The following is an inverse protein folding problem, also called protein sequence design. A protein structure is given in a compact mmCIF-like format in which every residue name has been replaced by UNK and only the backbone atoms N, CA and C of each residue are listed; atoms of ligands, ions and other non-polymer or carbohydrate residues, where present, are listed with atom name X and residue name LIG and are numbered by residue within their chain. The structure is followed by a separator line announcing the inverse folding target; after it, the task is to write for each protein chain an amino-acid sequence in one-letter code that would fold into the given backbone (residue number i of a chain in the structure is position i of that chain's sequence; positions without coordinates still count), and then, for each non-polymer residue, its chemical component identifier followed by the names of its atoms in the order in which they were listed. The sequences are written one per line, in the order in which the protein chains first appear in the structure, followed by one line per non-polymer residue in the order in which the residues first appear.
data_IF_017758419743
#
_entry.id   IF_017758419743
#
_cell.length_a   1.000
_cell.length_b   1.000
_cell.length_c   1.000
_cell.angle_alpha   90.00
_cell.angle_beta   90.00
_cell.angle_gamma   90.00
#
_symmetry.space_group_name_H-M   'P 1'
#
loop_
_entity.id
_entity.type
_entity.pdbx_description
1 polymer ?
#
# COMPACT_ATOMS: atom_id res chain seq x y z
N UNK A 1 9.91 13.05 -8.82
CA UNK A 1 11.25 13.06 -7.82
C UNK A 1 12.55 13.52 -8.61
N UNK A 2 13.09 14.81 -7.83
CA UNK A 2 14.27 15.05 -8.76
C UNK A 2 15.61 14.74 -8.53
N UNK A 3 15.94 14.02 -9.65
CA UNK A 3 17.22 12.95 -9.53
C UNK A 3 18.56 13.98 -9.03
N UNK A 4 18.81 15.21 -9.46
CA UNK A 4 19.96 16.17 -9.49
C UNK A 4 20.03 16.54 -7.69
N UNK A 5 18.24 16.47 -6.69
CA UNK A 5 18.69 16.85 -5.85
C UNK A 5 19.24 15.48 -4.65
N UNK A 6 18.81 14.52 -5.45
CA UNK A 6 19.14 13.31 -4.46
C UNK A 6 21.08 12.91 -4.53
N UNK A 7 21.43 13.77 -5.29
CA UNK A 7 23.26 13.92 -5.80
C UNK A 7 23.82 14.92 -4.68
N UNK A 8 23.03 15.85 -3.85
CA UNK A 8 23.46 17.19 -3.10
C UNK A 8 23.66 16.52 -1.38
N UNK A 9 22.99 15.21 -0.95
CA UNK A 9 22.48 14.78 0.18
C UNK A 9 23.77 13.62 0.45
N UNK A 10 23.80 13.25 1.94
CA UNK A 10 25.04 12.62 2.34
C UNK A 10 24.00 11.33 1.97
N UNK A 11 25.31 10.39 1.55
CA UNK A 11 24.87 9.05 0.99
C UNK A 11 24.16 8.21 2.03
N UNK A 12 24.91 8.49 3.68
CA UNK A 12 24.36 7.13 4.63
C UNK A 12 22.74 8.35 5.10
N UNK A 13 22.41 9.14 4.37
CA UNK A 13 21.15 9.81 5.02
C UNK A 13 19.57 8.32 4.63
N UNK A 14 19.02 7.79 5.31
CA UNK A 14 18.23 6.85 5.60
C UNK A 14 17.27 6.99 4.46
N UNK A 15 16.66 8.73 4.36
CA UNK A 15 15.70 8.67 3.71
C UNK A 15 16.02 9.19 1.76
N UNK A 16 17.34 9.36 2.01
CA UNK A 16 17.80 9.07 0.23
C UNK A 16 18.14 7.89 -0.08
N UNK A 17 18.52 6.95 0.79
CA UNK A 17 18.37 5.57 0.50
C UNK A 17 17.28 4.78 0.09
N UNK A 18 16.16 5.14 1.19
CA UNK A 18 14.55 4.92 0.57
C UNK A 18 14.53 5.55 -0.91
N UNK A 19 14.39 7.01 -0.57
CA UNK A 19 13.82 7.22 -2.35
C UNK A 19 14.70 6.66 -3.43
N UNK A 20 15.96 6.22 -3.20
CA UNK A 20 16.79 5.62 -4.14
C UNK A 20 16.37 3.93 -4.25
N UNK A 21 15.46 3.28 -3.59
CA UNK A 21 14.94 2.17 -3.85
C UNK A 21 13.38 2.52 -4.21
N UNK A 22 12.75 3.67 -4.25
CA UNK A 22 11.56 4.01 -4.85
C UNK A 22 11.39 4.09 -5.52
N UNK A 23 13.09 5.07 -6.75
CA UNK A 23 12.92 5.83 -7.89
C UNK A 23 12.39 4.33 -8.84
N UNK A 24 12.92 3.06 -9.15
CA UNK A 24 12.55 2.34 -10.00
C UNK A 24 11.34 2.09 -10.46
N UNK A 25 10.76 1.59 -8.96
CA UNK A 25 9.22 1.49 -8.81
C UNK A 25 8.11 2.71 -9.28
N UNK A 26 8.52 3.48 -8.67
CA UNK A 26 8.00 5.10 -9.30
C UNK A 26 7.76 5.27 -10.71
N UNK A 27 9.18 5.19 -11.39
CA UNK A 27 9.61 5.82 -12.83
C UNK A 27 8.74 4.84 -13.64
N UNK A 28 8.42 3.00 -13.40
CA UNK A 28 8.03 2.15 -14.40
C UNK A 28 6.86 2.08 -13.85
N UNK A 29 6.14 2.78 -12.87
CA UNK A 29 4.57 2.90 -12.26
C UNK A 29 3.80 3.64 -13.09
N UNK A 30 4.64 4.91 -13.17
CA UNK A 30 4.37 6.61 -13.96
C UNK A 30 4.32 6.03 -15.67
N UNK A 31 4.85 5.17 -16.00
CA UNK A 31 4.99 5.04 -17.65
C UNK A 31 3.73 3.97 -17.92
N UNK A 32 3.61 3.04 -17.36
CA UNK A 32 2.52 1.99 -17.53
C UNK A 32 1.18 2.88 -17.27
N UNK A 33 1.12 3.81 -16.11
CA UNK A 33 -0.11 4.86 -15.63
C UNK A 33 0.11 5.56 -17.60
N UNK A 34 0.67 5.90 -17.79
CA UNK A 34 0.19 6.89 -19.31
C UNK A 34 0.24 5.75 -20.30
N UNK A 35 0.12 4.44 -20.20
CA UNK A 35 -0.12 3.45 -21.40
C UNK A 35 -1.40 3.38 -20.73
N UNK A 36 -2.67 2.83 -21.83
CA UNK A 36 -3.27 2.19 -21.56
C UNK A 36 -2.75 0.68 -22.11
N UNK A 37 -3.91 -0.38 -21.26
CA UNK A 37 -3.74 -1.75 -21.16
C UNK A 37 -3.46 -2.51 -22.50
N UNK A 38 -3.88 -1.73 -23.76
CA UNK A 38 -3.47 -2.10 -25.02
C UNK A 38 -2.31 -1.99 -25.48
N UNK A 39 -2.01 -1.02 -25.38
CA UNK A 39 -0.04 -0.28 -25.14
C UNK A 39 0.73 -1.30 -24.58
N UNK A 40 0.65 -2.04 -23.50
CA UNK A 40 1.93 -2.62 -22.66
C UNK A 40 2.46 -3.16 -23.60
N UNK A 41 2.60 -3.70 -24.48
CA UNK A 41 3.72 -4.19 -25.61
C UNK A 41 5.01 -3.02 -25.30
N UNK A 42 4.24 -1.61 -25.54
CA UNK A 42 5.26 -0.93 -25.65
C UNK A 42 6.13 -0.38 -23.90
N UNK A 43 5.98 -0.88 -22.92
CA UNK A 43 6.46 -0.71 -21.86
C UNK A 43 7.56 -0.66 -21.74
N UNK A 44 8.22 -2.21 -22.07
CA UNK A 44 9.58 -2.61 -22.47
C UNK A 44 10.13 -1.99 -23.31
N UNK A 45 10.15 -1.53 -24.43
CA UNK A 45 10.58 -0.62 -24.99
C UNK A 45 10.89 1.11 -24.65
N UNK A 46 10.07 1.24 -23.78
CA UNK A 46 9.73 2.93 -23.44
C UNK A 46 10.85 3.01 -22.24
N UNK A 47 11.09 1.90 -20.83
CA UNK A 47 11.60 1.75 -19.82
C UNK A 47 12.79 1.20 -20.21
N UNK A 48 13.45 0.64 -21.17
CA UNK A 48 14.74 0.52 -21.67
C UNK A 48 15.49 1.44 -22.34
N UNK A 49 14.99 2.87 -22.85
CA UNK A 49 15.29 3.91 -23.10
C UNK A 49 15.34 4.68 -22.14
N UNK A 50 14.33 4.63 -21.16
CA UNK A 50 14.58 5.46 -19.94
C UNK A 50 15.77 5.13 -18.69
N UNK A 51 16.40 3.98 -19.04
CA UNK A 51 17.34 3.24 -18.08
C UNK A 51 18.60 3.99 -18.85
N UNK A 52 18.74 3.85 -19.86
CA UNK A 52 19.56 4.63 -21.14
C UNK A 52 20.13 5.65 -20.58
N UNK A 53 19.06 6.48 -20.53
CA UNK A 53 18.56 7.93 -20.16
C UNK A 53 19.30 8.12 -18.71
N UNK A 54 18.73 7.71 -18.15
CA UNK A 54 19.23 7.46 -16.75
C UNK A 54 20.67 7.10 -16.46
N UNK A 55 21.14 6.10 -17.31
CA UNK A 55 22.41 5.69 -16.95
C UNK A 55 23.07 6.54 -17.41
N UNK A 56 23.05 7.44 -18.68
CA UNK A 56 23.81 8.92 -18.91
C UNK A 56 23.71 9.43 -18.06
N UNK A 57 22.74 10.07 -17.33
CA UNK A 57 22.45 10.70 -16.10
C UNK A 57 23.39 10.39 -15.25
N UNK A 58 23.49 9.28 -15.04
CA UNK A 58 24.61 8.98 -13.65
C UNK A 58 26.39 9.11 -14.17
N UNK A 59 26.65 8.64 -15.20
CA UNK A 59 28.06 9.01 -15.78
C UNK A 59 28.12 10.61 -15.75
N UNK A 60 27.60 11.95 -15.31
CA UNK A 60 27.69 13.05 -15.30
C UNK A 60 27.89 13.20 -13.50
N UNK A 61 27.25 12.40 -12.97
CA UNK A 61 26.53 12.64 -11.76
C UNK A 61 28.59 12.72 -10.67
N UNK A 62 28.68 13.07 -10.06
CA UNK A 62 29.62 12.49 -8.93
C UNK A 62 29.74 11.54 -8.63
N UNK A 63 30.49 10.54 -8.12
CA UNK A 63 30.49 8.84 -7.89
C UNK A 63 30.64 8.85 -6.53
N UNK A 64 31.44 10.06 -5.71
CA UNK A 64 31.37 10.07 -4.66
C UNK A 64 30.04 10.33 -3.70
N UNK A 65 29.19 11.12 -4.17
CA UNK A 65 27.80 11.91 -3.73
C UNK A 65 26.80 10.84 -4.21
N UNK A 66 26.92 10.47 -5.27
CA UNK A 66 25.87 9.89 -6.02
C UNK A 66 25.33 8.44 -5.12
N UNK A 67 24.08 8.55 -4.61
CA UNK A 67 23.83 7.73 -3.63
C UNK A 67 22.70 5.89 -4.33
N UNK A 68 22.05 6.54 -4.90
CA UNK A 68 21.18 5.33 -5.66
C UNK A 68 22.10 4.51 -7.07
N UNK A 69 22.69 3.49 -5.91
CA UNK A 69 22.87 2.48 -6.63
C UNK A 69 22.15 1.89 -7.68
N UNK A 70 22.72 0.53 -8.93
CA UNK A 70 21.83 0.05 -9.69
C UNK A 70 20.29 -0.43 -8.70
N UNK A 71 19.51 -0.07 -10.12
CA UNK A 71 17.98 -0.49 -9.61
C UNK A 71 18.10 -1.75 -9.14
N UNK A 72 17.83 -1.78 -7.28
CA UNK A 72 17.27 -3.30 -6.68
C UNK A 72 15.87 -3.40 -6.84
N UNK A 73 15.30 -2.72 -7.75
CA UNK A 73 13.55 -2.60 -8.32
C UNK A 73 13.40 -3.60 -9.03
N UNK A 74 12.62 -3.53 -9.77
CA UNK A 74 11.88 -4.19 -10.95
C UNK A 74 13.11 -4.58 -11.95
N UNK A 75 13.09 -5.77 -12.53
CA UNK A 75 13.86 -6.30 -13.56
C UNK A 75 13.24 -5.80 -14.80
N UNK A 76 14.06 -5.42 -15.60
CA UNK A 76 14.04 -4.64 -16.93
C UNK A 76 12.78 -5.46 -17.59
N UNK A 77 13.04 -6.98 -17.53
CA UNK A 77 12.02 -8.25 -18.57
C UNK A 77 11.02 -7.95 -17.73
N UNK A 78 10.05 -7.47 -16.48
CA UNK A 78 9.40 -7.89 -16.57
C UNK A 78 8.26 -6.96 -17.34
N UNK A 79 7.13 -8.07 -17.67
CA UNK A 79 5.90 -7.29 -18.85
C UNK A 79 4.97 -6.24 -17.40
N UNK A 80 4.34 -5.31 -18.32
CA UNK A 80 3.31 -4.58 -17.22
C UNK A 80 3.13 -4.46 -15.99
N UNK A 81 2.05 -6.23 -16.45
CA UNK A 81 1.03 -6.67 -15.79
C UNK A 81 2.37 -7.50 -14.32
N UNK A 82 2.90 -8.28 -14.87
CA UNK A 82 3.91 -8.58 -14.17
C UNK A 82 4.86 -7.34 -12.82
N UNK A 83 5.07 -6.11 -13.33
CA UNK A 83 5.18 -4.87 -12.94
C UNK A 83 4.47 -4.69 -12.02
N UNK A 84 3.19 -4.62 -12.17
CA UNK A 84 2.34 -3.93 -11.51
C UNK A 84 2.23 -5.06 -10.15
N UNK A 85 2.16 -6.33 -9.96
CA UNK A 85 1.62 -7.48 -9.05
C UNK A 85 3.10 -7.33 -8.23
N UNK A 86 4.35 -7.16 -8.85
CA UNK A 86 5.14 -6.98 -8.30
C UNK A 86 5.31 -5.52 -7.31
N UNK A 87 4.96 -4.72 -7.92
CA UNK A 87 5.30 -3.28 -6.96
C UNK A 87 4.08 -3.69 -6.05
N UNK A 88 3.04 -4.04 -5.91
CA UNK A 88 1.42 -4.05 -4.87
C UNK A 88 2.04 -4.71 -4.00
N UNK A 89 3.13 -6.30 -4.01
CA UNK A 89 3.45 -6.96 -2.95
C UNK A 89 4.84 -6.41 -2.39
N UNK A 90 5.75 -5.12 -3.13
CA UNK A 90 7.12 -4.36 -2.73
C UNK A 90 6.11 -3.39 -1.70
N UNK A 91 5.17 -2.90 -1.77
CA UNK A 91 4.63 -1.34 -0.90
C UNK A 91 3.79 -2.34 -0.10
N UNK A 92 3.32 -3.69 -0.24
CA UNK A 92 2.69 -4.52 1.39
C UNK A 92 4.13 -4.51 1.82
N UNK A 93 4.98 -4.93 1.55
CA UNK A 93 5.95 -5.25 2.59
C UNK A 93 6.44 -4.25 3.52
N UNK A 94 6.88 -3.04 2.12
CA UNK A 94 7.19 -1.86 2.85
C UNK A 94 6.54 -1.17 4.11
N UNK A 95 5.32 -1.07 3.57
CA UNK A 95 3.73 -0.37 4.30
C UNK A 95 3.87 -1.65 5.75
N UNK A 96 4.01 -2.71 5.75
CA UNK A 96 3.77 -3.70 6.56
C UNK A 96 4.65 -3.29 8.40
N UNK A 97 5.50 -3.18 8.84
CA UNK A 97 5.86 -2.76 9.66
C UNK A 97 5.21 -0.99 10.26
N UNK A 98 4.21 -0.18 9.39
CA UNK A 98 3.79 0.94 10.07
C UNK A 98 2.37 0.75 10.01
N UNK A 99 1.57 -0.19 9.64
CA UNK A 99 0.32 -1.01 9.36
C UNK A 99 0.38 -1.90 10.68
N UNK A 100 1.06 -2.13 11.18
CA UNK A 100 1.64 -3.35 12.24
C UNK A 100 1.53 -2.75 13.60
N UNK A 101 2.51 -1.57 13.45
CA UNK A 101 2.51 -0.45 14.20
C UNK A 101 1.55 0.71 14.48
N UNK A 102 0.65 0.93 13.75
CA UNK A 102 -0.40 1.97 13.51
C UNK A 102 -1.82 1.74 14.78
N UNK A 103 -1.90 2.90 15.46
CA UNK A 103 -2.60 3.17 16.49
C UNK A 103 -3.94 3.57 15.58
N UNK A 104 -4.96 2.90 14.99
CA UNK A 104 -6.06 3.38 14.34
C UNK A 104 -7.33 4.33 14.91
N UNK A 105 -6.99 5.60 15.68
CA UNK A 105 -7.44 6.21 16.34
C UNK A 105 -9.18 6.99 15.43
N UNK A 106 -8.81 6.59 13.64
CA UNK A 106 -9.55 7.03 12.70
C UNK A 106 -10.16 6.01 12.46
N UNK A 107 -11.63 5.77 12.16
CA UNK A 107 -12.50 4.72 11.52
C UNK A 107 -12.52 4.26 10.40
N UNK A 108 -12.45 5.62 9.75
CA UNK A 108 -12.02 5.85 8.27
C UNK A 108 -10.50 5.33 8.18
N UNK A 109 -9.47 5.25 8.27
CA UNK A 109 -8.25 4.98 7.95
C UNK A 109 -8.04 3.57 8.37
N UNK A 110 -8.87 3.15 9.46
CA UNK A 110 -8.76 1.61 9.69
C UNK A 110 -9.63 0.99 8.63
N UNK A 111 -11.13 2.00 8.01
CA UNK A 111 -11.51 0.93 7.28
C UNK A 111 -11.04 1.04 5.73
N UNK A 112 -10.47 2.04 5.21
CA UNK A 112 -9.54 2.27 4.21
C UNK A 112 -8.48 1.27 3.81
N UNK A 113 -7.47 0.90 5.50
CA UNK A 113 -6.36 -0.11 5.91
C UNK A 113 -6.84 -1.33 5.50
N UNK A 114 -8.02 -2.32 5.80
CA UNK A 114 -8.99 -3.16 5.81
C UNK A 114 -9.01 -3.50 4.72
N UNK A 115 -9.41 -2.84 3.63
CA UNK A 115 -9.79 -2.64 2.21
C UNK A 115 -8.48 -3.32 1.43
N UNK A 116 -7.41 -2.61 1.68
CA UNK A 116 -6.14 -2.52 1.19
C UNK A 116 -5.65 -4.17 1.41
N UNK A 117 -5.58 -4.33 2.80
CA UNK A 117 -4.94 -5.59 3.00
C UNK A 117 -5.83 -6.80 2.78
N UNK A 118 -7.34 -6.51 2.74
CA UNK A 118 -8.41 -7.90 1.98
C UNK A 118 -7.93 -8.19 0.09
N UNK A 119 -7.82 -7.22 -0.60
CA UNK A 119 -6.95 -6.94 -1.61
C UNK A 119 -5.73 -7.45 -1.65
N UNK A 120 -4.69 -7.31 -1.21
CA UNK A 120 -3.70 -8.11 -0.90
C UNK A 120 -3.99 -9.61 -0.24
N UNK A 121 -4.17 -10.11 0.23
CA UNK A 121 -4.64 -11.65 1.06
C UNK A 121 -5.07 -11.86 -0.41
N UNK A 122 -5.99 -11.89 -1.08
CA UNK A 122 -6.35 -12.04 -2.45
C UNK A 122 -5.46 -12.89 -3.09
N UNK A 123 -4.34 -12.15 -3.68
CA UNK A 123 -3.43 -12.06 -4.35
C UNK A 123 -1.61 -12.97 -3.45
N UNK A 124 -1.75 -12.76 -1.92
CA UNK A 124 -0.60 -13.68 -0.94
C UNK A 124 -0.49 -14.74 -1.48
N UNK A 125 -1.78 -15.65 -1.35
CA UNK A 125 -1.64 -17.11 -1.90
C UNK A 125 -0.95 -17.00 -2.64
N UNK A 126 -0.68 -16.51 -4.02
CA UNK A 126 -0.38 -16.73 -5.41
C UNK A 126 0.82 -15.81 -5.25
N UNK A 127 1.49 -14.95 -4.41
CA UNK A 127 2.61 -14.55 -4.70
C UNK A 127 3.46 -15.29 -3.25
N UNK A 128 3.15 -16.05 -2.50
CA UNK A 128 3.66 -17.03 -1.69
C UNK A 128 3.95 -18.28 -1.99
N UNK A 129 3.05 -18.88 -3.33
CA UNK A 129 3.37 -20.02 -3.43
C UNK A 129 4.38 -20.03 -4.86
N UNK A 130 4.47 -19.34 -5.68
CA UNK A 130 5.49 -18.75 -6.59
C UNK A 130 6.44 -18.72 -6.09
N UNK A 131 6.83 -17.44 -5.18
CA UNK A 131 8.03 -16.84 -4.33
C UNK A 131 8.75 -17.28 -3.80
N UNK A 132 7.71 -18.64 -2.68
CA UNK A 132 8.91 -19.31 -1.70
C UNK A 132 9.82 -20.40 -1.95
N UNK A 133 10.01 -20.68 -3.09
CA UNK A 133 10.88 -21.64 -4.23
C UNK A 133 11.34 -21.14 -5.59
N UNK A 134 11.00 -19.77 -5.46
CA UNK A 134 12.09 -19.60 -7.03
C UNK A 134 12.50 -18.06 -7.30
N UNK A 135 13.20 -17.68 -7.69
CA UNK A 135 14.21 -16.35 -8.23
C UNK A 135 13.70 -16.13 -8.89
N UNK A 136 12.22 -16.07 -9.08
CA UNK A 136 11.38 -15.60 -10.54
C UNK A 136 11.45 -13.90 -10.41
N UNK A 137 11.83 -13.40 -11.64
CA UNK A 137 11.87 -11.58 -11.46
C UNK A 137 10.89 -10.95 -10.79
N UNK A 138 9.83 -11.32 -11.06
CA UNK A 138 8.40 -11.26 -10.23
C UNK A 138 8.37 -10.99 -8.81
N UNK A 139 9.02 -11.73 -8.46
CA UNK A 139 9.14 -12.29 -6.48
C UNK A 139 9.77 -10.67 -5.81
N UNK A 140 9.73 -10.39 -5.19
CA UNK A 140 9.95 -9.42 -3.91
C UNK A 140 11.02 -10.16 -3.09
N UNK A 141 12.88 -9.84 -3.70
CA UNK A 141 13.81 -10.86 -2.47
C UNK A 141 14.11 -10.40 -1.11
N UNK A 142 13.00 -8.79 -1.06
CA UNK A 142 13.26 -8.60 0.63
C UNK A 142 12.06 -9.48 1.19
N UNK A 143 11.15 -10.10 0.22
CA UNK A 143 10.00 -10.89 1.28
C UNK A 143 10.70 -12.33 1.52
N UNK A 144 11.17 -12.58 2.47
CA UNK A 144 12.31 -13.67 3.06
C UNK A 144 11.16 -14.37 4.11
N UNK A 145 10.50 -13.78 4.60
CA UNK A 145 10.14 -14.49 5.52
C UNK A 145 8.22 -14.54 5.38
N UNK A 146 7.62 -14.93 4.10
CA UNK A 146 6.36 -14.98 4.27
C UNK A 146 5.47 -15.48 5.32
N UNK A 147 5.59 -16.22 6.58
CA UNK A 147 4.69 -16.26 7.70
C UNK A 147 4.72 -14.82 8.74
N UNK A 148 6.16 -14.11 8.27
CA UNK A 148 6.01 -13.00 9.49
C UNK A 148 5.20 -11.76 8.16
N UNK A 149 5.00 -11.56 6.81
CA UNK A 149 4.09 -11.11 6.37
C UNK A 149 2.87 -11.24 5.82
N UNK A 150 2.25 -12.59 6.66
CA UNK A 150 1.11 -12.66 6.50
C UNK A 150 -0.34 -11.78 6.33
N UNK A 151 -0.81 -11.83 5.44
CA UNK A 151 -2.08 -10.52 5.55
C UNK A 151 -2.81 -10.72 6.92
N UNK A 152 -3.11 -11.98 6.94
CA UNK A 152 -3.87 -12.58 7.95
C UNK A 152 -3.84 -11.94 8.99
N UNK A 153 -2.52 -11.51 9.51
CA UNK A 153 -2.37 -11.41 11.29
C UNK A 153 -2.51 -10.07 11.03
N UNK A 154 -2.45 -8.83 9.79
CA UNK A 154 -3.47 -7.98 10.20
C UNK A 154 -4.36 -7.45 10.36
N UNK A 155 -5.02 -8.33 9.41
CA UNK A 155 -6.41 -8.50 8.80
C UNK A 155 -7.23 -8.59 10.85
N UNK A 156 -6.58 -9.61 10.80
CA UNK A 156 -6.94 -10.79 12.56
C UNK A 156 -6.91 -9.23 13.71
N UNK A 157 -5.67 -8.80 13.62
CA UNK A 157 -5.14 -7.84 14.60
C UNK A 157 -5.57 -6.41 14.69
N UNK A 158 -6.66 -6.27 13.48
CA UNK A 158 -7.15 -4.96 13.18
C UNK A 158 -8.78 -5.35 13.44
N UNK A 159 -8.88 -6.74 13.29
CA UNK A 159 -10.66 -6.67 13.52
C UNK A 159 -11.30 -6.91 12.07
N UNK A 160 -10.52 -6.78 10.82
CA UNK A 160 -11.20 -7.01 9.44
C UNK A 160 -12.20 -7.48 9.51
N UNK A 161 -13.70 -7.16 9.74
CA UNK A 161 -14.54 -7.89 9.06
C UNK A 161 -15.10 -6.99 7.86
N UNK A 162 -15.74 -8.11 6.97
CA UNK A 162 -16.04 -8.36 5.44
C UNK A 162 -15.39 -6.93 4.63
N UNK A 163 -14.64 -7.00 3.75
CA UNK A 163 -14.00 -5.92 3.26
C UNK A 163 -13.93 -3.97 3.46
N UNK A 164 -14.87 -4.08 4.21
CA UNK A 164 -14.86 -2.63 5.02
C UNK A 164 -15.21 -2.32 6.05
N UNK A 165 -15.13 -3.10 6.84
CA UNK A 165 -15.33 -2.67 8.33
C UNK A 165 -14.26 -3.17 9.82
N UNK A 166 -13.84 -2.24 10.08
CA UNK A 166 -12.67 -2.30 10.99
C UNK A 166 -13.78 -2.47 12.63
N UNK A 167 -12.95 -3.29 13.57
CA UNK A 167 -13.41 -3.32 14.70
C UNK A 167 -12.14 -3.93 15.88
N UNK A 168 -11.08 -3.25 15.88
CA UNK A 168 -9.92 -3.29 16.70
C UNK A 168 -10.31 -4.26 18.24
N UNK A 169 -11.85 -2.66 18.47
CA UNK A 169 -11.53 -2.86 19.94
C UNK A 169 -12.52 -3.79 20.58
N UNK A 170 -13.15 -4.74 19.87
CA UNK A 170 -13.87 -5.54 19.42
C UNK A 170 -12.57 -6.86 19.58
N UNK A 171 -11.41 -7.20 18.81
CA UNK A 171 -10.72 -8.03 19.00
C UNK A 171 -9.99 -7.62 20.57
N UNK A 172 -9.05 -6.86 20.95
CA UNK A 172 -8.64 -5.98 22.13
C UNK A 172 -9.74 -6.64 23.39
N UNK A 173 -10.74 -6.75 23.23
CA UNK A 173 -11.62 -6.80 24.26
C UNK A 173 -12.22 -8.50 24.47
N UNK A 174 -12.14 -9.25 23.13
CA UNK A 174 -12.07 -10.60 23.13
C UNK A 174 -10.34 -11.36 23.83
N UNK A 175 -9.65 -10.70 23.19
CA UNK A 175 -7.60 -11.12 24.42
C UNK A 175 -7.81 -11.06 25.05
N UNK A 176 -8.56 -9.84 25.87
CA UNK A 176 -8.31 -9.62 27.13
C UNK A 176 -8.98 -10.50 28.05
N UNK A 177 -10.23 -10.88 27.78
CA UNK A 177 -11.48 -11.90 27.76
C UNK A 177 -10.71 -13.39 28.04
N UNK A 178 -10.29 -13.87 26.26
CA UNK A 178 -9.34 -14.93 26.51
C UNK A 178 -8.45 -15.11 28.13
N UNK A 179 -7.77 -14.20 28.20
CA UNK A 179 -6.81 -14.27 29.30
C UNK A 179 -7.79 -14.61 30.53
N UNK A 180 -8.75 -13.94 30.78
CA UNK A 180 -9.11 -14.21 32.36
C UNK A 180 -10.04 -15.18 31.90
N UNK A 181 -10.26 -16.65 31.00
CA UNK A 181 -11.15 -17.29 30.85
C UNK A 181 -10.02 -18.89 31.99
N UNK A 182 -9.23 -18.27 32.57
CA UNK A 182 -8.35 -19.04 33.49
C UNK A 182 -9.36 -18.58 35.18
N UNK A 183 -10.16 -19.36 35.42
CA UNK A 183 -10.63 -19.47 36.94
C UNK A 183 -12.06 -18.61 36.87
N UNK A 184 -13.37 -19.11 36.75
CA UNK A 184 -14.22 -19.37 37.68
C UNK A 184 -15.63 -19.62 36.84
N UNK A 185 -15.91 -20.96 37.22
CA UNK A 185 -17.37 -21.66 37.18
C UNK A 185 -18.66 -21.25 37.82
N UNK A 186 -19.76 -21.02 37.40
CA UNK A 186 -20.86 -20.99 38.79
C UNK A 186 -21.34 -20.03 38.69
N UNK A 187 -22.88 -19.19 38.14
CA UNK A 187 -24.40 -19.75 38.47
C UNK A 187 -25.41 -19.16 37.88
N UNK A 188 -26.01 -19.27 37.01
CA UNK A 188 -27.47 -18.99 36.48
C UNK A 188 -28.14 -18.19 37.27
N UNK A 189 -29.01 -17.10 36.13
CA UNK A 189 -30.50 -16.98 35.97
C UNK A 189 -31.14 -15.96 35.54
N UNK A 190 -32.30 -16.92 34.84
CA UNK A 190 -32.94 -16.14 33.47
C UNK A 190 -33.59 -15.20 34.00
N UNK A 191 -33.94 -14.34 32.90
CA UNK A 191 -35.49 -13.90 32.72
C UNK A 191 -35.66 -13.03 31.26
N UNK A 192 -37.27 -13.51 30.48
CA UNK A 192 -37.40 -12.57 29.62
C UNK A 192 -37.74 -11.81 29.31
N UNK A 193 -38.29 -10.45 28.54
CA UNK A 193 -39.43 -10.60 28.11
C UNK A 193 -39.47 -9.73 26.75
N UNK A 194 -40.27 -9.72 25.86
CA UNK A 194 -40.20 -8.93 24.52
C UNK A 194 -41.01 -7.59 24.56
N UNK A 195 -40.83 -6.64 23.43
CA UNK A 195 -41.57 -5.89 23.09
C UNK A 195 -41.18 -4.95 21.99
N UNK A 196 -41.25 -4.88 20.71
CA UNK A 196 -41.01 -4.15 19.48
C UNK A 196 -42.75 -3.64 19.55
N UNK A 197 -43.43 -2.14 19.29
CA UNK A 197 -42.68 -1.74 17.65
C UNK A 197 -42.83 0.13 17.22
N UNK A 198 -42.53 0.61 16.27
CA UNK A 198 -43.53 1.67 15.92
C UNK A 198 -42.63 3.13 15.75
N UNK A 199 -42.19 4.04 14.83
CA UNK A 199 -42.20 3.92 13.01
C UNK A 199 -42.09 5.17 12.96
N UNK A 200 -42.12 5.35 11.15
CA UNK A 200 -42.11 6.40 10.43
C UNK A 200 -40.60 7.75 10.78
N UNK A 201 -40.44 7.52 9.40
CA UNK A 201 -40.43 8.96 7.92
C UNK A 201 -40.09 9.85 8.03
N UNK A 202 -39.09 11.21 7.66
CA UNK A 202 -39.18 10.88 6.19
C UNK A 202 -38.38 12.13 5.46
N UNK A 203 -37.79 11.83 4.33
CA UNK A 203 -37.18 12.54 3.28
C UNK A 203 -36.65 14.09 3.55
N UNK A 204 -35.44 14.02 2.38
CA UNK A 204 -34.77 15.08 1.91
C UNK A 204 -33.84 14.67 1.26
N UNK A 205 -34.50 14.39 -0.22
CA UNK A 205 -33.10 14.52 -1.15
C UNK A 205 -33.21 16.29 -1.89
N UNK A 206 -31.99 16.91 -1.49
CA UNK A 206 -31.56 17.88 -2.61
C UNK A 206 -30.77 18.09 -3.79
N UNK A 207 -30.58 17.48 -5.03
CA UNK A 207 -29.43 17.38 -6.15
C UNK A 207 -29.24 18.91 -6.61
N UNK A 208 -28.43 19.51 -6.19
CA UNK A 208 -27.66 20.80 -6.66
C UNK A 208 -26.64 20.49 -7.67
N UNK A 209 -27.04 20.34 -8.95
CA UNK A 209 -26.01 20.53 -9.72
C UNK A 209 -24.95 21.52 -10.48
N UNK A 210 -24.00 22.07 -9.83
CA UNK A 210 -23.34 23.28 -10.34
C UNK A 210 -22.26 22.57 -11.09
N UNK A 211 -22.48 23.24 -12.51
CA UNK A 211 -21.57 22.85 -13.28
C UNK A 211 -20.22 24.53 -13.21
N UNK A 212 -19.54 23.37 -12.86
CA UNK A 212 -17.93 24.46 -12.63
C UNK A 212 -17.02 24.33 -14.02
N UNK A 213 -16.80 24.85 -15.04
CA UNK A 213 -15.92 24.98 -16.05
C UNK A 213 -14.47 25.71 -15.47
N UNK A 214 -13.58 24.45 -14.92
CA UNK A 214 -12.20 24.73 -14.36
C UNK A 214 -11.36 24.77 -15.67
N UNK A 215 -10.35 26.30 -15.20
CA UNK A 215 -9.41 26.51 -16.16
C UNK A 215 -8.08 25.25 -15.84
N UNK A 216 -7.64 24.86 -16.33
CA UNK A 216 -6.59 23.84 -16.72
C UNK A 216 -5.13 24.49 -15.71
N UNK A 217 -4.90 25.65 -15.19
CA UNK A 217 -3.94 26.23 -14.64
C UNK A 217 -3.88 26.06 -13.23
N UNK A 218 -4.86 25.25 -12.58
CA UNK A 218 -3.91 25.53 -10.87
C UNK A 218 -3.65 23.96 -10.49
N UNK A 219 -3.30 23.13 -10.98
CA UNK A 219 -3.21 21.63 -10.65
C UNK A 219 -1.70 21.41 -10.52
N UNK A 220 -1.13 22.39 -11.01
CA UNK A 220 0.52 22.38 -10.06
C UNK A 220 1.51 22.72 -9.09
N UNK A 221 0.34 23.35 -8.41
CA UNK A 221 0.50 23.78 -7.03
C UNK A 221 0.11 22.70 -5.95
N UNK A 222 -0.84 21.96 -6.05
CA UNK A 222 -1.13 20.66 -5.08
C UNK A 222 -0.47 19.72 -4.99
N UNK A 223 0.92 19.13 -5.77
CA UNK A 223 1.63 18.06 -6.02
C UNK A 223 2.38 17.53 -4.48
N UNK A 224 2.67 18.86 -4.04
CA UNK A 224 3.76 18.59 -2.40
C UNK A 224 2.59 18.40 -1.60
N UNK A 225 1.21 18.60 -1.68
CA UNK A 225 0.25 18.36 -0.36
C UNK A 225 -0.19 16.75 -0.47
N UNK A 226 -0.23 15.82 -1.94
CA UNK A 226 -0.36 14.89 -1.82
C UNK A 226 0.40 13.70 -1.33
N UNK A 227 1.65 14.15 -1.26
CA UNK A 227 3.18 13.84 -0.59
C UNK A 227 2.92 13.39 1.07
N UNK A 228 2.23 14.19 1.08
CA UNK A 228 1.60 14.42 2.98
C UNK A 228 0.72 13.74 3.68
N UNK A 229 -0.14 13.71 2.59
CA UNK A 229 -1.55 12.65 2.68
C UNK A 229 -1.89 11.37 2.08
N UNK A 230 -0.74 11.19 1.03
CA UNK A 230 -0.61 9.58 0.96
C UNK A 230 0.29 8.89 2.04
N UNK A 231 -0.12 8.85 2.96
CA UNK A 231 0.26 8.01 4.63
C UNK A 231 0.64 6.31 4.04
N UNK A 232 -0.01 6.19 2.91
CA UNK A 232 0.57 4.70 2.03
C UNK A 232 1.04 5.37 0.72
N UNK A 233 1.92 4.76 0.08
CA UNK A 233 2.57 4.89 -1.57
C UNK A 233 1.69 3.94 -1.99
N UNK A 234 0.75 4.77 -3.14
CA UNK A 234 -0.37 4.03 -3.82
C UNK A 234 0.47 4.28 -4.96
#
# INVERSE_FOLDING_TARGET
MNIKKLNDKDNNDPSVRDKCKFLPYWMNDSVIKELNEADYDQYIPIITKLIVVWANIKGTLNPSKYVCGHPTGPLINLSAKEFKFRKEMYDYYYNYPKINDWDFSNISDCTETCKYLNTINEKYGTFRSTCSHSYDNKCVPEFDDFDKYDPIKLIHQLGCKNQSQCNRNEVIALAQNSDETQVNEVSAQHQTVDVNPKGSTENGSSKTILNVALPASVFFVLFPMLYKVNKFVI
#
